data_IF_595423488430
#
_entry.id   IF_595423488430
#
_cell.length_a   1.000
_cell.length_b   1.000
_cell.length_c   1.000
_cell.angle_alpha   90.00
_cell.angle_beta   90.00
_cell.angle_gamma   90.00
#
_symmetry.space_group_name_H-M   'P 1'
#
loop_
_entity.id
_entity.type
_entity.pdbx_description
1 polymer ?
#
# COMPACT_ATOMS: atom_id res chain seq x y z
N UNK A 1 21.34 -19.58 -3.75
CA UNK A 1 21.40 -19.61 -2.32
C UNK A 1 20.41 -20.92 -1.78
N UNK A 2 20.35 -21.56 -0.43
CA UNK A 2 19.91 -22.37 0.08
C UNK A 2 18.66 -22.44 0.72
N UNK A 3 17.71 -22.92 1.23
CA UNK A 3 16.83 -22.87 2.34
C UNK A 3 17.05 -22.05 3.62
N UNK A 4 18.22 -22.74 4.05
CA UNK A 4 18.77 -22.36 5.32
C UNK A 4 18.87 -20.95 5.00
N UNK A 5 20.16 -20.68 4.93
CA UNK A 5 20.52 -19.14 4.34
C UNK A 5 19.75 -18.32 4.26
N UNK A 6 18.32 -18.80 2.95
CA UNK A 6 17.37 -17.77 2.84
C UNK A 6 16.71 -17.44 4.34
N UNK A 7 16.73 -18.35 5.42
CA UNK A 7 15.70 -18.29 6.42
C UNK A 7 16.55 -17.33 7.44
N UNK A 8 17.85 -17.65 7.51
CA UNK A 8 18.75 -17.20 8.41
C UNK A 8 18.69 -15.82 7.94
N UNK A 9 18.84 -15.00 6.82
CA UNK A 9 18.92 -13.66 6.21
C UNK A 9 17.38 -12.99 6.75
N UNK A 10 16.51 -13.67 6.28
CA UNK A 10 15.03 -13.29 6.60
C UNK A 10 15.11 -12.88 8.06
N UNK A 11 15.61 -13.96 9.26
CA UNK A 11 15.36 -13.40 10.69
C UNK A 11 16.67 -12.26 10.86
N UNK A 12 17.94 -12.20 10.33
CA UNK A 12 18.76 -11.16 10.36
C UNK A 12 17.94 -9.55 10.05
N UNK A 13 17.45 -9.35 9.03
CA UNK A 13 16.67 -8.23 8.63
C UNK A 13 15.31 -8.21 9.67
N UNK A 14 14.72 -9.06 10.14
CA UNK A 14 13.76 -8.61 11.10
C UNK A 14 13.67 -10.09 11.70
N UNK A 15 13.90 -9.86 13.33
CA UNK A 15 13.51 -11.04 13.58
C UNK A 15 12.01 -11.38 13.75
N UNK A 16 11.86 -12.73 13.83
CA UNK A 16 10.21 -13.27 14.57
C UNK A 16 10.29 -14.16 15.22
N UNK A 17 9.14 -14.17 16.16
CA UNK A 17 8.71 -14.51 17.45
C UNK A 17 8.41 -16.11 17.16
N UNK A 18 7.38 -16.00 16.18
CA UNK A 18 6.97 -17.32 15.39
C UNK A 18 7.49 -18.28 14.20
N UNK A 19 8.28 -19.53 15.13
CA UNK A 19 8.77 -20.43 13.69
C UNK A 19 8.10 -20.51 12.62
N UNK A 20 8.62 -20.38 11.52
CA UNK A 20 8.09 -19.96 10.20
C UNK A 20 9.61 -21.31 9.20
N UNK A 21 9.17 -22.25 8.34
CA UNK A 21 9.77 -22.34 7.16
C UNK A 21 9.76 -22.15 6.16
N UNK A 22 11.29 -21.97 5.30
CA UNK A 22 11.57 -21.63 3.99
C UNK A 22 11.38 -22.96 2.71
N UNK A 23 10.63 -22.97 1.78
CA UNK A 23 11.40 -24.34 1.05
C UNK A 23 11.17 -23.89 -0.37
N UNK A 24 12.59 -23.78 -0.81
CA UNK A 24 12.58 -23.82 -2.44
C UNK A 24 11.86 -25.13 -3.21
N UNK A 25 10.92 -24.67 -3.74
CA UNK A 25 10.13 -26.10 -3.99
C UNK A 25 9.96 -26.60 -5.41
N UNK A 26 11.82 -26.52 -6.36
CA UNK A 26 12.16 -27.14 -7.33
C UNK A 26 11.44 -26.95 -8.49
N UNK A 27 10.49 -26.04 -8.35
CA UNK A 27 8.97 -26.05 -9.50
C UNK A 27 8.80 -24.78 -10.09
N UNK A 28 8.32 -24.01 -11.48
CA UNK A 28 8.46 -23.30 -12.20
C UNK A 28 6.88 -23.26 -11.30
N UNK A 29 6.31 -21.62 -11.50
CA UNK A 29 4.50 -21.52 -11.71
C UNK A 29 4.64 -20.05 -12.32
N UNK A 30 3.23 -20.40 -13.22
CA UNK A 30 3.21 -19.11 -14.27
C UNK A 30 2.44 -18.27 -13.77
N UNK A 31 1.89 -18.57 -12.02
CA UNK A 31 0.66 -17.72 -11.32
C UNK A 31 1.72 -16.80 -10.46
N UNK A 32 2.69 -17.22 -9.60
CA UNK A 32 3.05 -16.86 -8.80
C UNK A 32 4.58 -17.03 -8.29
N UNK A 33 5.06 -16.12 -8.10
CA UNK A 33 6.63 -16.77 -7.75
C UNK A 33 7.29 -17.27 -6.08
N UNK A 34 6.34 -17.10 -5.23
CA UNK A 34 5.92 -17.33 -3.96
C UNK A 34 4.76 -17.20 -3.38
N UNK A 35 4.68 -17.50 -2.19
CA UNK A 35 3.57 -18.08 -1.50
C UNK A 35 3.70 -18.38 -0.38
N UNK A 36 3.28 -17.73 0.85
CA UNK A 36 3.16 -17.80 2.16
C UNK A 36 2.19 -18.08 2.49
N UNK A 37 2.00 -19.37 3.33
CA UNK A 37 0.78 -20.15 3.93
C UNK A 37 0.51 -20.50 5.27
N UNK A 38 -0.25 -19.47 5.70
CA UNK A 38 -0.22 -18.90 6.93
C UNK A 38 -0.36 -19.86 8.01
N UNK A 39 -1.42 -20.78 7.77
CA UNK A 39 -1.66 -21.90 8.53
C UNK A 39 -0.20 -22.81 9.09
N UNK A 40 0.53 -23.07 8.28
CA UNK A 40 1.62 -23.49 8.04
C UNK A 40 2.81 -23.08 8.73
N UNK A 41 2.80 -21.73 8.65
CA UNK A 41 3.81 -20.56 9.00
C UNK A 41 5.00 -21.30 7.43
N UNK A 42 4.95 -21.34 6.23
CA UNK A 42 5.72 -21.91 5.68
C UNK A 42 5.92 -20.54 4.39
N UNK A 43 7.17 -20.57 3.79
CA UNK A 43 7.48 -19.74 2.70
C UNK A 43 7.71 -20.64 1.71
N UNK A 44 6.95 -20.61 0.54
CA UNK A 44 7.41 -21.42 -0.90
C UNK A 44 7.76 -20.23 -1.72
N UNK A 45 8.98 -20.93 -2.33
CA UNK A 45 9.50 -19.93 -3.38
C UNK A 45 9.66 -21.09 -4.54
N UNK A 46 8.99 -20.86 -5.80
CA UNK A 46 9.22 -21.16 -7.19
C UNK A 46 9.97 -20.73 -7.73
N UNK A 47 11.82 -21.24 -6.93
CA UNK A 47 12.39 -20.92 -7.76
C UNK A 47 13.38 -21.72 -8.87
N UNK A 48 12.20 -21.92 -10.08
CA UNK A 48 12.77 -21.95 -11.21
C UNK A 48 12.51 -21.02 -11.67
N UNK A 49 11.48 -20.07 -11.09
CA UNK A 49 11.03 -18.89 -11.91
C UNK A 49 12.20 -17.81 -11.77
N UNK A 50 13.31 -17.57 -10.86
CA UNK A 50 14.36 -16.63 -10.49
C UNK A 50 15.36 -16.68 -11.71
N UNK A 51 16.20 -15.70 -12.07
CA UNK A 51 17.04 -15.64 -13.03
C UNK A 51 18.67 -15.15 -12.28
N UNK A 52 17.96 -14.29 -11.02
CA UNK A 52 19.02 -13.93 -9.88
C UNK A 52 18.85 -13.74 -9.22
N UNK A 53 19.53 -13.86 -7.62
CA UNK A 53 19.46 -13.81 -6.48
C UNK A 53 18.51 -13.06 -5.86
N UNK A 54 18.89 -11.37 -6.68
CA UNK A 54 18.14 -10.46 -6.78
C UNK A 54 16.40 -10.65 -6.24
N UNK A 55 16.02 -11.21 -7.88
CA UNK A 55 14.72 -11.86 -7.92
C UNK A 55 14.07 -12.83 -6.68
N UNK A 56 14.90 -13.70 -6.26
CA UNK A 56 15.00 -14.50 -4.89
C UNK A 56 14.78 -14.10 -3.94
N UNK A 57 15.36 -12.81 -3.84
CA UNK A 57 15.72 -12.29 -1.69
C UNK A 57 14.59 -11.10 -2.33
N UNK A 58 14.56 -10.46 -3.60
CA UNK A 58 12.44 -10.04 -3.40
C UNK A 58 11.27 -10.81 -2.92
N UNK A 59 11.69 -11.19 -3.24
CA UNK A 59 10.32 -12.75 -3.36
C UNK A 59 10.41 -13.13 -1.96
N UNK A 60 11.50 -13.66 -1.27
CA UNK A 60 11.37 -14.04 -0.24
C UNK A 60 10.92 -13.12 1.15
N UNK A 61 11.60 -11.74 1.21
CA UNK A 61 10.84 -10.66 1.81
C UNK A 61 9.61 -9.97 1.55
N UNK A 62 9.17 -10.42 1.06
CA UNK A 62 7.46 -10.52 0.15
C UNK A 62 6.86 -11.18 1.02
N UNK A 63 7.29 -12.48 1.00
CA UNK A 63 6.61 -13.59 1.60
C UNK A 63 7.03 -13.13 3.10
N UNK A 64 8.03 -13.40 3.20
CA UNK A 64 8.35 -12.88 4.63
C UNK A 64 7.54 -11.26 5.68
N UNK A 65 7.16 -10.97 4.12
CA UNK A 65 6.37 -9.98 4.90
C UNK A 65 5.25 -10.26 5.40
N UNK A 66 4.31 -11.08 4.38
CA UNK A 66 2.94 -11.63 5.10
C UNK A 66 3.19 -12.39 6.01
N UNK A 67 4.99 -13.56 6.69
CA UNK A 67 4.39 -13.59 7.74
C UNK A 67 4.53 -13.11 8.85
N UNK A 68 5.56 -12.34 8.74
CA UNK A 68 5.17 -10.88 9.94
C UNK A 68 4.08 -10.10 10.29
N UNK A 69 2.96 -9.90 9.34
CA UNK A 69 2.04 -9.62 9.43
C UNK A 69 0.96 -10.45 10.11
N UNK A 70 0.94 -11.73 9.61
CA UNK A 70 0.37 -12.95 10.15
C UNK A 70 0.61 -12.82 11.49
N UNK A 71 1.83 -13.08 12.06
CA UNK A 71 2.51 -12.92 13.66
C UNK A 71 1.80 -11.83 14.46
N UNK A 72 1.80 -10.17 13.41
CA UNK A 72 0.69 -8.79 14.41
C UNK A 72 -0.18 -9.49 14.80
N UNK A 73 -1.34 -10.07 13.27
CA UNK A 73 -2.50 -10.28 13.60
C UNK A 73 -2.83 -11.59 14.75
N UNK A 74 -1.90 -12.50 14.95
CA UNK A 74 -1.98 -13.86 16.02
C UNK A 74 -2.18 -12.73 17.50
N UNK A 75 -1.08 -11.95 17.51
CA UNK A 75 -0.70 -11.37 18.70
C UNK A 75 -1.67 -10.58 19.16
N UNK A 76 -2.26 -9.52 18.17
CA UNK A 76 -3.40 -8.52 18.34
C UNK A 76 -4.94 -9.55 18.56
N UNK A 77 -5.01 -10.26 18.02
CA UNK A 77 -5.70 -11.43 18.37
C UNK A 77 -6.01 -12.23 19.76
N UNK A 78 -4.84 -12.24 20.19
CA UNK A 78 -4.65 -13.22 20.96
C UNK A 78 -4.65 -14.64 20.61
N UNK A 79 -4.66 -14.91 19.30
CA UNK A 79 -4.89 -15.96 18.65
C UNK A 79 -6.04 -16.92 18.59
N UNK A 80 -6.93 -16.38 18.27
CA UNK A 80 -8.49 -16.43 18.49
C UNK A 80 -8.85 -15.97 17.25
N UNK A 81 -8.61 -15.51 16.02
CA UNK A 81 -9.28 -15.00 15.31
C UNK A 81 -8.19 -15.97 14.23
N UNK A 82 -8.60 -16.96 12.86
CA UNK A 82 -7.64 -17.88 12.05
C UNK A 82 -7.54 -16.46 10.87
N UNK A 83 -6.15 -16.81 10.72
CA UNK A 83 -5.23 -15.91 9.77
C UNK A 83 -6.20 -15.86 8.23
N UNK A 84 -7.06 -15.02 8.51
CA UNK A 84 -8.06 -14.84 6.87
C UNK A 84 -8.24 -13.10 7.24
N UNK A 85 -7.51 -13.11 5.45
CA UNK A 85 -7.74 -11.65 5.17
C UNK A 85 -8.30 -12.16 4.06
N UNK A 86 -8.89 -11.33 3.47
CA UNK A 86 -9.33 -11.12 1.85
C UNK A 86 -8.64 -10.69 0.93
N UNK A 87 -7.77 -9.83 1.75
CA UNK A 87 -6.50 -8.71 1.01
C UNK A 87 -5.51 -8.61 1.79
N UNK A 88 -4.56 -9.69 1.40
CA UNK A 88 -3.28 -9.46 1.74
C UNK A 88 -2.04 -8.04 1.58
N UNK A 89 -2.17 -7.54 0.47
CA UNK A 89 -1.60 -6.16 -0.15
C UNK A 89 -2.11 -4.73 -0.04
N UNK A 90 -1.74 -4.52 0.73
CA UNK A 90 -2.37 -2.84 1.62
C UNK A 90 -1.36 -2.38 1.67
N UNK A 91 -1.70 -0.84 2.32
CA UNK A 91 -0.86 0.22 2.14
C UNK A 91 0.21 -0.37 3.02
N UNK A 92 -0.05 -0.95 4.43
CA UNK A 92 0.37 -1.54 5.75
C UNK A 92 1.53 -2.49 5.51
N UNK A 93 0.83 -3.53 4.15
CA UNK A 93 1.90 -4.70 3.73
C UNK A 93 3.15 -3.78 3.10
N UNK A 94 3.07 -3.28 2.10
CA UNK A 94 3.35 -2.28 0.86
C UNK A 94 4.82 -1.59 2.01
N UNK A 95 4.42 -0.54 2.58
CA UNK A 95 5.13 0.25 3.35
C UNK A 95 6.38 -1.16 4.34
N UNK A 96 5.92 -1.49 5.21
CA UNK A 96 6.19 -2.60 5.79
C UNK A 96 7.31 -3.32 4.94
N UNK A 97 7.09 -4.24 3.98
CA UNK A 97 8.01 -4.80 2.69
C UNK A 97 8.89 -3.65 2.40
N UNK A 98 8.52 -2.74 1.91
CA UNK A 98 9.98 -1.55 1.44
C UNK A 98 10.57 -1.52 2.95
N UNK A 99 10.24 -1.32 3.87
CA UNK A 99 11.09 -1.49 5.39
C UNK A 99 11.80 -2.10 5.62
N UNK A 100 12.13 -3.43 4.80
CA UNK A 100 12.14 -4.92 4.68
C UNK A 100 13.31 -4.93 3.63
N UNK A 101 12.98 -4.04 2.82
CA UNK A 101 13.83 -4.07 1.71
C UNK A 101 14.93 -3.11 2.31
N UNK A 102 14.33 -1.70 2.74
CA UNK A 102 15.63 -1.09 3.25
C UNK A 102 16.30 -1.56 3.61
N UNK A 103 16.38 -2.30 5.14
CA UNK A 103 17.32 -2.57 5.96
C UNK A 103 17.79 -3.74 5.21
N UNK A 104 17.19 -4.86 4.22
CA UNK A 104 18.25 -5.90 3.60
C UNK A 104 18.94 -4.96 2.39
N UNK A 105 18.82 -4.21 2.20
CA UNK A 105 20.19 -3.17 1.32
C UNK A 105 20.84 -2.65 1.86
N UNK A 106 20.54 -2.21 3.22
CA UNK A 106 21.36 -1.78 4.54
C UNK A 106 22.50 -2.76 4.71
N UNK A 107 22.24 -3.92 4.98
CA UNK A 107 23.10 -5.31 5.45
C UNK A 107 23.68 -5.73 3.97
N UNK A 108 23.43 -5.59 2.41
CA UNK A 108 23.88 -5.85 1.49
C UNK A 108 23.15 -7.15 0.93
N UNK A 109 22.21 -7.92 1.64
CA UNK A 109 21.23 -8.27 0.61
C UNK A 109 20.80 -8.53 -0.09
N UNK A 110 20.42 -7.05 -0.84
CA UNK A 110 19.34 -6.43 -1.47
C UNK A 110 20.20 -5.71 -2.02
N UNK A 111 20.18 -5.74 -3.63
CA UNK A 111 20.45 -4.50 -4.00
C UNK A 111 19.62 -4.42 -5.58
N UNK A 112 19.08 -3.13 -5.53
CA UNK A 112 18.13 -3.03 -7.55
C UNK A 112 19.86 -2.03 -7.75
N UNK A 113 19.88 -2.85 -9.07
CA UNK A 113 20.93 -2.85 -9.82
C UNK A 113 20.86 -2.29 -11.49
N UNK A 114 20.54 -0.88 -11.80
CA UNK A 114 20.11 -1.15 -13.13
C UNK A 114 21.02 -0.74 -14.22
N UNK A 115 22.41 -0.73 -13.62
CA UNK A 115 23.65 -0.07 -14.62
C UNK A 115 23.55 -1.54 -15.52
N UNK A 116 23.87 -2.96 -15.47
CA UNK A 116 23.15 -4.05 -16.12
C UNK A 116 22.78 -4.03 -16.99
N UNK A 117 21.69 -2.53 -17.49
CA UNK A 117 20.21 -2.66 -18.60
C UNK A 117 20.69 -1.17 -19.00
N UNK A 118 21.43 -0.69 -19.59
CA UNK A 118 21.39 0.45 -20.23
C UNK A 118 20.00 1.05 -20.97
N UNK A 119 19.51 0.16 -21.81
CA UNK A 119 18.36 0.58 -22.33
C UNK A 119 17.11 0.68 -21.53
N UNK A 120 16.72 0.15 -20.24
CA UNK A 120 15.98 0.53 -19.44
C UNK A 120 16.54 1.71 -18.43
N UNK A 121 17.23 1.75 -17.96
CA UNK A 121 18.06 3.18 -17.50
C UNK A 121 17.43 4.19 -18.74
N UNK A 122 17.88 4.22 -19.84
CA UNK A 122 17.45 5.41 -20.80
C UNK A 122 15.99 5.40 -20.85
N UNK A 123 15.03 4.38 -20.54
CA UNK A 123 13.78 4.52 -20.50
C UNK A 123 13.02 4.79 -19.77
N UNK A 124 13.62 4.88 -18.15
CA UNK A 124 13.47 5.44 -17.51
C UNK A 124 13.27 6.58 -17.06
N UNK A 125 14.65 7.43 -18.11
CA UNK A 125 14.48 8.53 -17.61
C UNK A 125 13.75 9.48 -18.66
N UNK A 126 13.51 9.16 -19.80
CA UNK A 126 12.51 9.76 -20.84
C UNK A 126 11.00 9.02 -20.45
N UNK A 127 10.81 8.73 -19.46
CA UNK A 127 9.42 8.13 -18.60
C UNK A 127 8.97 9.32 -17.93
N UNK A 128 10.49 9.75 -17.20
CA UNK A 128 10.11 10.61 -15.88
C UNK A 128 10.44 11.95 -16.31
N UNK A 129 10.93 12.34 -17.24
CA UNK A 129 11.44 13.43 -18.25
C UNK A 129 10.17 14.25 -19.19
N UNK A 130 9.58 13.27 -19.66
CA UNK A 130 8.34 13.36 -20.84
C UNK A 130 7.20 13.45 -20.55
N UNK A 131 6.97 12.49 -19.20
CA UNK A 131 6.08 12.07 -18.84
C UNK A 131 5.32 11.90 -16.91
N UNK A 132 6.14 11.59 -16.45
CA UNK A 132 5.78 11.85 -15.19
C UNK A 132 6.16 13.61 -14.04
N UNK A 133 7.03 13.73 -15.11
CA UNK A 133 7.20 16.12 -14.45
C UNK A 133 6.01 16.32 -15.56
N UNK A 134 6.32 16.19 -16.60
CA UNK A 134 4.99 17.28 -17.83
C UNK A 134 3.81 17.07 -17.13
N UNK A 135 3.40 15.46 -16.86
CA UNK A 135 1.84 15.29 -16.18
C UNK A 135 1.84 16.08 -14.46
N UNK A 136 2.43 16.54 -14.05
CA UNK A 136 2.97 16.99 -12.60
C UNK A 136 2.46 18.36 -12.95
N UNK A 137 3.48 19.33 -13.91
CA UNK A 137 3.02 20.39 -14.31
C UNK A 137 1.71 21.21 -14.49
N UNK A 138 0.90 19.88 -15.65
CA UNK A 138 0.00 20.43 -15.98
C UNK A 138 -1.59 19.83 -15.14
N UNK A 139 -1.18 18.92 -14.71
CA UNK A 139 -2.21 18.91 -13.49
C UNK A 139 -1.73 19.97 -12.21
N UNK A 140 -1.19 20.39 -11.49
CA UNK A 140 -0.71 21.96 -10.90
C UNK A 140 -1.50 22.79 -11.70
N UNK A 141 -1.40 23.29 -13.04
CA UNK A 141 -1.69 24.29 -13.70
C UNK A 141 -3.27 24.21 -13.84
N UNK A 142 -3.76 22.92 -14.04
CA UNK A 142 -5.11 22.07 -14.03
C UNK A 142 -5.83 22.81 -12.50
N UNK A 143 -5.24 22.24 -11.36
CA UNK A 143 -5.41 22.81 -10.28
C UNK A 143 -5.87 24.33 -9.99
N UNK A 144 -4.75 25.22 -10.18
CA UNK A 144 -5.03 26.27 -10.22
C UNK A 144 -6.22 27.09 -11.20
N UNK A 145 -6.57 26.40 -12.52
CA UNK A 145 -7.33 26.99 -13.23
C UNK A 145 -8.94 26.55 -12.44
N UNK A 146 -8.95 25.63 -11.94
CA UNK A 146 -10.40 24.94 -11.49
C UNK A 146 -10.88 26.25 -9.95
N UNK A 147 -9.46 26.45 -9.41
CA UNK A 147 -9.78 27.70 -8.02
C UNK A 147 -10.12 29.01 -8.76
N UNK A 148 -9.78 29.13 -10.03
CA UNK A 148 -10.08 30.38 -10.94
C UNK A 148 -11.49 30.44 -11.53
N UNK A 149 -12.03 28.97 -11.51
CA UNK A 149 -13.07 28.74 -12.37
C UNK A 149 -14.12 28.61 -11.17
N UNK A 150 -13.84 28.00 -9.97
CA UNK A 150 -14.59 28.21 -9.33
C UNK A 150 -15.03 29.93 -8.57
N UNK A 151 -14.01 30.38 -8.21
CA UNK A 151 -14.48 32.31 -8.32
C UNK A 151 -15.43 32.30 -9.29
N UNK A 152 -15.13 32.18 -10.51
CA UNK A 152 -15.95 32.23 -11.54
C UNK A 152 -17.39 32.21 -12.01
N UNK A 153 -17.53 30.67 -11.05
CA UNK A 153 -18.69 30.61 -10.78
C UNK A 153 -19.54 31.23 -9.99
N UNK A 154 -18.91 31.18 -8.60
CA UNK A 154 -19.50 31.99 -7.34
C UNK A 154 -20.05 33.34 -7.81
N UNK A 155 -19.05 33.67 -8.89
CA UNK A 155 -19.53 35.61 -9.37
C UNK A 155 -20.56 35.47 -10.44
N UNK A 156 -20.74 34.30 -10.96
CA UNK A 156 -21.67 34.07 -12.14
C UNK A 156 -22.81 33.84 -11.33
N UNK A 157 -22.60 33.29 -10.17
CA UNK A 157 -24.27 32.59 -9.50
C UNK A 157 -24.65 31.05 -10.46
N UNK A 158 -23.33 30.69 -10.70
CA UNK A 158 -23.34 29.29 -11.38
C UNK A 158 -22.97 28.34 -10.24
N UNK A 159 -23.49 26.95 -10.12
CA UNK A 159 -23.30 25.95 -9.15
C UNK A 159 -21.86 25.77 -9.94
N UNK A 160 -21.14 25.64 -9.17
CA UNK A 160 -20.25 24.75 -9.23
C UNK A 160 -19.91 23.10 -9.87
N UNK A 161 -20.83 22.62 -9.46
CA UNK A 161 -20.34 21.18 -9.28
C UNK A 161 -20.93 21.08 -10.96
N UNK A 162 -22.32 21.12 -11.13
CA UNK A 162 -22.93 21.65 -12.49
C UNK A 162 -21.99 21.65 -13.64
N UNK A 163 -21.30 22.60 -13.06
CA UNK A 163 -19.77 22.77 -14.13
C UNK A 163 -18.83 22.14 -14.00
N UNK A 164 -18.64 21.36 -13.32
CA UNK A 164 -17.84 20.56 -12.85
C UNK A 164 -18.26 18.66 -13.50
N UNK A 165 -19.48 18.73 -13.60
CA UNK A 165 -20.17 17.14 -13.97
C UNK A 165 -20.87 17.42 -15.29
N UNK A 166 -21.13 18.84 -15.57
CA UNK A 166 -21.97 18.68 -16.78
C UNK A 166 -20.87 19.65 -18.14
N UNK A 167 -20.22 20.30 -18.04
CA UNK A 167 -19.24 21.05 -18.85
C UNK A 167 -17.77 20.45 -18.73
N UNK A 168 -17.25 20.52 -17.93
CA UNK A 168 -15.99 19.59 -17.78
C UNK A 168 -16.17 18.70 -17.64
N UNK A 169 -16.98 17.63 -17.31
CA UNK A 169 -17.40 15.99 -17.40
C UNK A 169 -16.14 15.78 -16.26
N UNK A 170 -16.00 16.24 -14.86
CA UNK A 170 -14.74 15.83 -14.16
C UNK A 170 -15.53 15.31 -12.97
N UNK A 171 -15.21 14.36 -12.67
CA UNK A 171 -15.32 14.09 -11.37
C UNK A 171 -15.34 14.59 -9.94
N UNK A 172 -15.93 14.79 -9.19
CA UNK A 172 -15.85 16.01 -8.47
C UNK A 172 -14.62 15.28 -7.21
N UNK A 173 -14.34 14.51 -7.00
CA UNK A 173 -13.17 13.55 -6.83
C UNK A 173 -12.01 14.17 -7.12
N UNK A 174 -11.74 13.73 -8.63
CA UNK A 174 -10.45 14.37 -9.16
C UNK A 174 -9.99 15.92 -9.10
N UNK A 175 -11.12 16.26 -9.30
CA UNK A 175 -11.39 18.14 -9.31
C UNK A 175 -11.10 18.58 -7.78
N UNK A 176 -11.66 17.45 -6.76
CA UNK A 176 -10.86 18.46 -5.41
C UNK A 176 -9.35 17.59 -5.18
N UNK A 177 -9.06 16.67 -5.68
CA UNK A 177 -7.72 16.32 -5.35
C UNK A 177 -6.55 17.09 -6.35
N UNK A 178 -7.23 17.32 -7.94
CA UNK A 178 -6.42 18.58 -8.13
C UNK A 178 -6.09 19.52 -7.87
N UNK A 179 -7.24 20.12 -7.46
CA UNK A 179 -7.31 21.91 -6.87
C UNK A 179 -6.08 21.85 -5.30
N UNK A 180 -6.28 20.40 -4.64
CA UNK A 180 -4.82 20.45 -3.38
C UNK A 180 -3.97 20.90 -4.06
N UNK A 181 -3.82 19.88 -5.29
CA UNK A 181 -2.44 19.71 -6.09
C UNK A 181 -2.00 21.45 -6.65
N UNK A 182 -3.12 22.01 -6.93
CA UNK A 182 -3.08 23.35 -7.70
C UNK A 182 -2.13 24.56 -6.19
N UNK A 183 -2.10 23.97 -4.91
CA UNK A 183 -1.81 24.85 -4.46
C UNK A 183 -0.05 24.61 -3.47
N UNK A 184 0.34 23.05 -4.16
CA UNK A 184 1.68 23.11 -3.92
C UNK A 184 2.67 24.34 -4.47
N UNK A 185 3.81 24.38 -4.52
CA UNK A 185 5.10 25.14 -4.62
C UNK A 185 5.10 24.74 -6.42
N UNK A 186 5.54 25.48 -7.02
CA UNK A 186 5.54 24.77 -8.58
C UNK A 186 6.81 23.70 -8.89
N UNK A 187 7.61 23.94 -7.84
CA UNK A 187 9.37 22.75 -7.36
C UNK A 187 8.51 21.17 -7.35
N UNK A 188 7.49 21.22 -6.82
CA UNK A 188 6.93 19.72 -6.43
C UNK A 188 6.35 19.48 -7.78
N UNK A 189 6.12 19.82 -9.05
CA UNK A 189 5.73 19.53 -9.83
C UNK A 189 6.66 18.15 -10.51
N UNK A 190 7.95 18.64 -10.06
CA UNK A 190 9.08 16.98 -10.69
C UNK A 190 8.48 15.71 -9.49
N UNK A 191 7.94 16.11 -9.04
CA UNK A 191 7.39 14.96 -8.34
C UNK A 191 6.27 13.39 -8.63
N UNK A 192 5.71 14.72 -10.31
CA UNK A 192 4.80 13.79 -10.72
C UNK A 192 3.39 13.73 -10.03
N UNK A 193 2.06 13.59 -10.77
CA UNK A 193 0.93 13.78 -10.19
C UNK A 193 0.26 13.40 -8.91
N UNK A 194 0.75 11.71 -9.01
CA UNK A 194 0.36 11.18 -8.32
C UNK A 194 1.25 10.87 -6.76
N UNK A 195 2.36 11.82 -7.16
CA UNK A 195 3.29 12.03 -5.71
C UNK A 195 2.60 13.24 -5.04
N UNK A 196 2.31 13.95 -6.06
CA UNK A 196 1.77 15.57 -5.29
C UNK A 196 0.56 15.59 -5.03
N UNK A 197 -0.27 14.60 -4.99
CA UNK A 197 -1.46 14.01 -4.26
C UNK A 197 -1.20 13.78 -2.98
N UNK A 198 -0.30 12.78 -2.81
CA UNK A 198 -0.06 12.31 -1.35
C UNK A 198 0.63 13.54 -0.40
N UNK A 199 1.52 14.26 -0.98
CA UNK A 199 2.17 15.60 -0.52
C UNK A 199 0.95 16.57 -0.48
N UNK A 200 0.06 17.00 -0.89
CA UNK A 200 -1.15 17.86 -1.02
C UNK A 200 -2.10 17.43 0.04
N UNK A 201 -2.04 16.17 0.31
CA UNK A 201 -3.21 15.68 1.50
C UNK A 201 -2.56 15.35 3.22
N UNK A 202 -1.16 15.90 3.23
CA UNK A 202 -0.58 16.50 4.35
C UNK A 202 -1.05 17.90 4.31
N UNK A 203 -1.67 18.22 5.98
CA UNK A 203 -2.37 19.23 6.54
C UNK A 203 -1.18 20.64 7.05
N UNK A 204 -0.10 20.01 7.66
CA UNK A 204 0.98 20.72 8.33
C UNK A 204 2.43 21.07 6.71
N UNK A 205 2.84 22.25 6.78
CA UNK A 205 3.65 22.61 6.06
C UNK A 205 5.32 22.02 6.39
N UNK A 206 5.20 21.57 7.59
CA UNK A 206 6.49 20.69 7.86
C UNK A 206 6.17 19.02 7.40
N UNK A 207 5.00 18.75 7.66
CA UNK A 207 4.70 17.46 7.11
C UNK A 207 4.85 17.21 5.38
N UNK A 208 4.18 18.01 5.02
CA UNK A 208 4.66 18.26 3.68
C UNK A 208 5.73 18.47 3.17
N UNK A 209 6.79 19.06 3.96
CA UNK A 209 8.41 19.20 3.38
C UNK A 209 8.58 17.64 3.63
N UNK A 210 8.90 17.04 4.73
CA UNK A 210 8.98 15.81 4.75
C UNK A 210 8.77 14.52 3.75
N UNK A 211 7.04 14.88 3.82
CA UNK A 211 7.08 14.17 2.32
C UNK A 211 7.47 13.98 1.00
N UNK A 212 7.26 15.53 0.83
CA UNK A 212 8.55 15.63 -0.55
C UNK A 212 9.80 14.91 -0.46
N UNK A 213 10.60 15.08 0.43
CA UNK A 213 11.85 15.22 0.74
C UNK A 213 11.95 13.68 1.15
N UNK A 214 10.85 12.87 1.78
CA UNK A 214 10.54 11.01 1.57
C UNK A 214 10.81 10.64 -0.56
N UNK A 215 9.94 11.50 -0.96
CA UNK A 215 9.70 10.97 -2.34
C UNK A 215 10.89 11.37 -3.15
N UNK A 216 11.93 12.26 -2.68
CA UNK A 216 13.07 12.48 -3.70
C UNK A 216 14.33 11.45 -3.67
N UNK A 217 14.24 11.38 -2.12
CA UNK A 217 15.25 10.01 -1.17
C UNK A 217 14.83 8.76 -2.21
N UNK A 218 13.65 8.71 -2.54
CA UNK A 218 13.45 7.67 -3.32
C UNK A 218 12.61 6.44 -2.85
N UNK A 219 12.34 7.10 -1.69
CA UNK A 219 10.91 6.38 -1.16
C UNK A 219 9.22 6.25 -1.40
N UNK A 220 9.14 4.72 -1.62
CA UNK A 220 7.57 4.18 -2.08
C UNK A 220 6.46 5.38 -1.79
N UNK A 221 5.98 5.13 -2.36
CA UNK A 221 4.28 6.04 -1.94
C UNK A 221 3.83 5.48 -0.96
N UNK A 222 3.63 4.07 -0.48
CA UNK A 222 3.03 3.82 0.53
C UNK A 222 3.94 3.42 1.92
N UNK A 223 5.32 3.95 1.66
CA UNK A 223 6.38 4.12 3.05
C UNK A 223 5.86 5.55 3.20
N UNK A 224 5.89 6.47 2.23
CA UNK A 224 5.55 7.80 2.81
C UNK A 224 4.04 8.24 3.45
N UNK A 225 3.05 7.31 2.61
CA UNK A 225 1.94 7.60 3.37
C UNK A 225 2.09 7.06 4.39
N UNK A 226 2.55 5.86 5.05
CA UNK A 226 2.80 5.04 6.18
C UNK A 226 3.33 5.99 7.29
N UNK A 227 4.66 6.37 7.07
CA UNK A 227 5.24 8.05 7.72
C UNK A 227 4.31 9.33 8.03
N UNK A 228 3.17 9.69 7.10
CA UNK A 228 2.80 10.62 7.59
C UNK A 228 1.37 10.30 8.07
N UNK A 229 0.97 9.23 8.30
CA UNK A 229 0.20 8.65 9.47
C UNK A 229 0.47 8.29 10.79
N UNK A 230 -0.13 9.01 11.43
CA UNK A 230 -0.22 9.56 12.52
C UNK A 230 -0.27 8.10 13.56
N UNK A 231 0.81 7.27 14.31
CA UNK A 231 0.40 5.95 14.52
C UNK A 231 -0.97 6.17 15.58
N UNK A 232 -1.65 5.89 15.07
CA UNK A 232 -3.47 5.22 15.66
C UNK A 232 -2.69 5.27 17.40
N UNK A 233 -2.68 5.81 18.48
CA UNK A 233 -2.31 5.46 20.12
C UNK A 233 -2.86 3.81 20.57
N UNK A 234 -2.03 3.10 20.34
CA UNK A 234 -2.06 1.77 20.97
C UNK A 234 -3.69 1.55 21.22
N UNK A 235 -4.61 1.51 20.56
CA UNK A 235 -5.53 1.24 21.67
C UNK A 235 -5.78 -0.16 22.22
N UNK A 236 -5.89 0.13 23.36
CA UNK A 236 -5.65 -0.95 25.08
C UNK A 236 -6.23 -2.21 23.92
N UNK A 237 -6.01 -3.40 24.03
CA UNK A 237 -5.68 -5.02 23.48
C UNK A 237 -6.80 -4.92 24.01
N UNK A 238 -7.67 -4.96 24.98
CA UNK A 238 -9.01 -5.53 25.94
C UNK A 238 -9.97 -4.14 25.21
N UNK A 239 -10.02 -3.56 24.85
CA UNK A 239 -11.20 -2.80 24.16
C UNK A 239 -11.04 -2.60 22.58
N UNK A 240 -9.94 -3.53 22.31
CA UNK A 240 -9.77 -3.96 20.54
C UNK A 240 -10.77 -5.38 20.91
N UNK A 241 -10.75 -6.22 21.63
CA UNK A 241 -11.30 -7.08 21.72
C UNK A 241 -12.84 -6.75 22.24
N UNK A 242 -12.86 -5.73 23.34
CA UNK A 242 -14.42 -6.15 23.49
C UNK A 242 -15.35 -5.32 22.15
N UNK A 243 -14.53 -4.52 21.35
CA UNK A 243 -15.50 -3.97 20.59
C UNK A 243 -15.41 -5.17 19.52
N UNK A 244 -14.91 -6.00 19.16
CA UNK A 244 -14.77 -6.98 18.17
C UNK A 244 -15.89 -8.36 18.72
N UNK A 245 -16.05 -8.24 19.98
CA UNK A 245 -17.17 -9.28 20.51
C UNK A 245 -18.01 -8.66 20.82
N UNK A 246 -18.47 -7.16 20.80
CA UNK A 246 -19.66 -6.33 20.42
C UNK A 246 -20.33 -6.81 18.53
N UNK A 247 -19.36 -6.41 18.16
CA UNK A 247 -19.80 -6.65 16.43
C UNK A 247 -20.26 -7.95 16.21
N UNK A 248 -19.49 -9.09 16.64
CA UNK A 248 -19.65 -10.35 16.18
C UNK A 248 -21.04 -10.91 16.80
N UNK A 249 -21.19 -10.60 18.34
CA UNK A 249 -22.64 -10.88 19.31
C UNK A 249 -23.65 -10.13 18.13
N UNK A 250 -23.31 -9.02 17.72
CA UNK A 250 -24.29 -8.14 16.50
C UNK A 250 -24.51 -8.91 15.21
N UNK A 251 -23.56 -9.91 14.80
CA UNK A 251 -23.40 -10.17 13.37
C UNK A 251 -24.31 -11.45 13.62
N UNK A 252 -24.08 -11.93 14.92
CA UNK A 252 -24.76 -13.32 14.98
C UNK A 252 -26.24 -13.53 15.17
N UNK A 253 -26.56 -12.31 15.87
CA UNK A 253 -27.93 -11.92 16.31
C UNK A 253 -28.58 -11.78 14.38
N UNK A 254 -27.97 -10.34 13.99
CA UNK A 254 -28.43 -10.27 12.37
C UNK A 254 -28.84 -11.63 11.79
N UNK A 255 -27.47 -12.60 11.72
CA UNK A 255 -27.77 -13.88 11.34
C UNK A 255 -28.52 -14.71 11.86
N UNK A 256 -28.75 -15.01 12.87
CA UNK A 256 -29.83 -15.80 13.77
C UNK A 256 -31.47 -15.26 13.05
N UNK A 257 -31.86 -13.73 13.35
CA UNK A 257 -32.83 -13.57 12.70
C UNK A 257 -32.99 -13.62 11.39
N UNK A 258 -32.37 -13.44 10.48
CA UNK A 258 -32.27 -13.97 9.00
C UNK A 258 -32.53 -15.94 9.06
N UNK A 259 -31.80 -16.21 9.49
CA UNK A 259 -32.46 -17.31 9.25
C UNK A 259 -33.43 -17.76 9.51
N UNK A 260 -34.33 -17.64 10.92
CA UNK A 260 -35.19 -17.26 11.38
C UNK A 260 -36.53 -17.08 10.25
N UNK A 261 -36.50 -16.25 9.47
CA UNK A 261 -37.08 -15.32 8.55
C UNK A 261 -37.32 -16.59 7.09
N UNK A 262 -36.13 -17.58 7.07
CA UNK A 262 -35.80 -18.23 5.83
C UNK A 262 -36.32 -19.56 7.02
N UNK A 263 -36.65 -19.76 8.04
CA UNK A 263 -37.38 -21.19 8.25
C UNK A 263 -38.73 -21.02 8.50
N UNK A 264 -39.47 -19.80 8.52
CA UNK A 264 -40.56 -19.59 8.80
C UNK A 264 -41.23 -19.13 7.27
N UNK A 265 -40.55 -19.33 6.01
CA UNK A 265 -40.25 -19.50 4.73
C UNK A 265 -40.85 -20.41 4.14
N UNK A 266 -39.89 -21.47 4.56
CA UNK A 266 -39.94 -22.90 4.48
C UNK A 266 -40.89 -23.52 4.96
N UNK A 267 -41.21 -23.53 6.12
CA UNK A 267 -42.63 -23.92 6.77
C UNK A 267 -43.94 -23.48 6.31
N UNK A 268 -43.50 -22.15 5.90
CA UNK A 268 -45.20 -21.50 4.72
C UNK A 268 -44.81 -22.11 3.59
N UNK A 269 -44.15 -23.11 3.15
CA UNK A 269 -44.18 -23.54 2.17
C UNK A 269 -45.17 -25.45 2.21
#
# INVERSE_FOLDING_TARGET
MDNEKIKEMLLDIQESKLDFTVTMTGKESKRVNGLYKPDTREILLHNKNFHTDTQLIYTAIHEYTHHLINEEKIEESGGRNPPCQSRSHTNYFWAKFHGLLDIAEEKGYYKLDLSGAPELDALTKEIREKYIQPNGHIMQELGKNLIKAHTLCEQANIRYEDYLDRILQLPRTTAKSVTKVGLLPEDDAELGYENMKIVASCKKAEDRAKATDAIKQGKSPDSVIALMKKKAQTADPKKKLEKERDRLTKTISELTQRLEYVEESLAGM
#
